data_IF_071582193309
#
_entry.id   IF_071582193309
#
_cell.length_a   1.000
_cell.length_b   1.000
_cell.length_c   1.000
_cell.angle_alpha   90.00
_cell.angle_beta   90.00
_cell.angle_gamma   90.00
#
_symmetry.space_group_name_H-M   'P 1'
#
loop_
_entity.id
_entity.type
_entity.pdbx_description
1 polymer ?
#
# COMPACT_ATOMS: atom_id res chain seq x y z
N UNK A 1 3.85 -0.41 24.52
CA UNK A 1 4.69 -1.26 24.17
C UNK A 1 5.33 -1.20 22.84
N UNK A 2 6.52 -0.34 22.69
CA UNK A 2 6.92 -0.22 21.46
C UNK A 2 7.73 -1.63 21.13
N UNK A 3 7.36 -2.62 20.55
CA UNK A 3 8.73 -3.54 19.92
C UNK A 3 9.51 -2.70 18.41
N UNK A 4 10.72 -2.53 19.05
CA UNK A 4 11.47 -1.95 18.21
C UNK A 4 11.48 -3.00 16.96
N UNK A 5 10.56 -3.19 16.26
CA UNK A 5 11.09 -4.12 14.72
C UNK A 5 11.38 -2.99 13.97
N UNK A 6 12.45 -3.33 12.79
CA UNK A 6 12.77 -2.46 11.56
C UNK A 6 12.12 -3.13 10.96
N UNK A 7 10.98 -2.59 10.01
CA UNK A 7 10.34 -2.97 9.08
C UNK A 7 10.66 -2.16 8.31
N UNK A 8 11.29 -3.01 6.92
CA UNK A 8 12.29 -2.63 6.25
C UNK A 8 11.29 -1.64 5.02
N UNK A 9 9.53 -2.10 4.87
CA UNK A 9 9.06 -1.44 4.68
C UNK A 9 8.63 -0.05 4.59
N UNK A 10 8.10 0.00 6.09
CA UNK A 10 8.05 0.92 6.98
C UNK A 10 9.12 2.05 6.63
N UNK A 11 10.27 1.90 7.30
CA UNK A 11 11.56 2.77 6.76
C UNK A 11 11.90 3.13 5.23
N UNK A 12 11.90 2.60 4.48
CA UNK A 12 11.63 3.01 2.93
C UNK A 12 10.12 4.06 2.78
N UNK A 13 9.40 3.08 2.95
CA UNK A 13 7.71 4.32 2.46
C UNK A 13 7.82 5.19 3.39
N UNK A 14 8.50 5.50 4.51
CA UNK A 14 8.59 6.82 5.57
C UNK A 14 9.51 7.61 5.02
N UNK A 15 10.60 7.35 4.61
CA UNK A 15 11.70 7.96 3.33
C UNK A 15 11.16 9.02 2.11
N UNK A 16 9.98 8.57 1.80
CA UNK A 16 9.27 8.69 0.62
C UNK A 16 8.73 10.21 0.85
N UNK A 17 8.22 10.29 2.30
CA UNK A 17 7.64 11.68 2.36
C UNK A 17 8.67 12.27 2.44
N UNK A 18 9.99 12.46 2.66
CA UNK A 18 10.92 13.39 2.59
C UNK A 18 11.44 13.73 1.60
N UNK A 19 11.31 12.30 0.68
CA UNK A 19 11.86 12.30 -0.93
C UNK A 19 11.23 12.49 -2.22
N UNK A 20 10.15 11.92 -1.96
CA UNK A 20 9.09 11.57 -3.58
C UNK A 20 7.81 11.51 -2.59
N UNK A 21 7.02 12.71 -2.44
CA UNK A 21 6.06 12.63 -0.95
C UNK A 21 4.76 11.98 -2.21
N UNK A 22 4.80 12.43 -3.43
CA UNK A 22 4.08 12.22 -4.66
C UNK A 22 3.76 10.53 -4.97
N UNK A 23 4.49 10.01 -4.54
CA UNK A 23 4.63 8.49 -5.25
C UNK A 23 3.54 7.64 -3.88
N UNK A 24 3.63 7.97 -2.71
CA UNK A 24 2.34 7.76 -1.99
C UNK A 24 0.96 7.87 -2.31
N UNK A 25 0.41 6.91 -2.29
CA UNK A 25 -1.05 6.40 -2.32
C UNK A 25 -1.72 7.47 -1.89
N UNK A 26 -3.07 7.97 -2.00
CA UNK A 26 -4.25 8.43 -1.54
C UNK A 26 -5.44 7.71 -1.32
N UNK A 27 -6.65 7.83 -0.87
CA UNK A 27 -7.51 7.27 -1.56
C UNK A 27 -8.53 7.24 0.17
N UNK A 28 -9.77 7.89 -0.19
CA UNK A 28 -10.67 7.82 1.06
C UNK A 28 -11.64 7.12 1.20
N UNK A 29 -11.70 5.98 0.70
CA UNK A 29 -12.27 5.06 0.33
C UNK A 29 -13.87 5.11 -0.16
N UNK A 30 -13.92 6.38 -1.00
CA UNK A 30 -15.25 6.31 -1.42
C UNK A 30 -15.26 6.00 -3.26
N UNK A 31 -13.94 6.64 -3.88
CA UNK A 31 -14.10 6.18 -4.96
C UNK A 31 -13.09 5.30 -5.46
N UNK A 32 -12.18 5.55 -4.56
CA UNK A 32 -10.58 4.44 -4.33
C UNK A 32 -10.47 3.59 -2.99
N UNK A 33 -9.73 2.52 -2.99
CA UNK A 33 -9.62 2.24 -2.09
C UNK A 33 -9.06 3.23 -1.01
N UNK A 34 -9.72 2.29 0.49
CA UNK A 34 -9.17 3.12 1.90
C UNK A 34 -7.88 3.50 1.81
N UNK A 35 -6.66 4.38 1.88
CA UNK A 35 -5.43 4.18 1.83
C UNK A 35 -5.25 4.71 3.35
N UNK A 36 -4.68 4.13 4.23
CA UNK A 36 -4.19 4.27 5.62
C UNK A 36 -2.44 4.76 5.74
N UNK A 37 -1.64 5.43 6.33
CA UNK A 37 -0.63 5.46 6.16
C UNK A 37 0.35 6.26 5.36
N UNK A 38 1.79 5.46 5.01
CA UNK A 38 2.44 4.91 3.68
C UNK A 38 2.22 4.05 3.03
N UNK A 39 1.50 4.03 1.60
CA UNK A 39 1.33 3.04 0.96
C UNK A 39 2.03 3.47 -0.18
N UNK A 40 2.51 2.61 -1.01
CA UNK A 40 2.75 2.65 -2.81
C UNK A 40 1.87 1.97 -3.25
N UNK A 41 1.32 2.30 -4.66
CA UNK A 41 0.93 1.81 -5.53
C UNK A 41 1.33 1.97 -6.64
N UNK A 42 1.88 0.71 -7.58
CA UNK A 42 2.33 1.03 -8.75
C UNK A 42 1.29 1.63 -9.78
N UNK A 43 1.47 2.27 -10.79
CA UNK A 43 0.28 3.09 -11.73
C UNK A 43 0.02 1.79 -12.47
N UNK A 44 -0.26 0.79 -12.74
CA UNK A 44 -0.58 -0.01 -13.40
C UNK A 44 -1.37 -1.26 -12.78
N UNK A 45 -1.59 -1.21 -11.10
CA UNK A 45 -1.89 -2.19 -10.36
C UNK A 45 -3.10 -1.61 -10.38
N UNK A 46 -4.46 -2.79 -9.97
CA UNK A 46 -6.04 -2.63 -9.81
C UNK A 46 -6.13 -2.86 -8.42
N UNK A 47 -6.70 -2.07 -8.01
CA UNK A 47 -7.56 -2.06 -7.02
C UNK A 47 -8.82 -1.82 -6.39
N UNK A 48 -9.17 -2.81 -6.22
CA UNK A 48 -10.92 -2.40 -5.79
C UNK A 48 -11.43 -1.62 -5.22
N UNK A 49 -12.38 -0.74 -5.35
CA UNK A 49 -12.66 0.03 -3.88
C UNK A 49 -13.14 -0.05 -2.76
N UNK A 50 -13.01 -1.23 -2.38
CA UNK A 50 -13.68 -1.38 -1.40
C UNK A 50 -12.53 -2.11 -0.19
N UNK A 51 -11.53 -2.00 -0.98
CA UNK A 51 -10.47 -2.90 -0.39
C UNK A 51 -9.55 -1.43 0.69
N UNK A 52 -9.20 -1.65 1.58
CA UNK A 52 -8.49 -0.87 3.08
C UNK A 52 -7.11 -1.69 2.66
N UNK A 53 -5.85 -0.41 2.46
CA UNK A 53 -4.14 -0.64 2.42
C UNK A 53 -3.79 0.25 3.47
N UNK A 54 -2.67 -0.40 3.74
CA UNK A 54 -1.95 -0.20 4.66
C UNK A 54 -2.42 -0.10 6.34
N UNK A 55 -1.27 0.38 7.42
CA UNK A 55 0.32 1.16 6.89
C UNK A 55 1.56 -0.01 6.57
N UNK A 56 2.10 1.14 5.76
CA UNK A 56 3.18 -0.12 5.42
C UNK A 56 3.12 -1.22 4.37
N UNK A 57 2.54 -0.69 3.16
CA UNK A 57 2.37 -1.39 2.19
C UNK A 57 2.77 -1.00 0.95
N UNK A 58 3.73 -2.02 0.30
CA UNK A 58 4.34 -1.98 -1.23
C UNK A 58 3.38 -2.35 -1.90
N UNK A 59 2.57 -2.10 -3.42
CA UNK A 59 1.88 -3.21 -4.03
C UNK A 59 2.60 -2.45 -6.18
N UNK A 60 3.46 -4.12 -6.22
CA UNK A 60 4.14 -3.87 -7.58
C UNK A 60 3.55 -3.71 -8.62
N UNK A 61 4.56 -3.89 -10.04
CA UNK A 61 3.13 -3.69 -11.10
C UNK A 61 2.21 -4.94 -11.72
N UNK A 62 1.30 -4.58 -11.78
CA UNK A 62 0.04 -5.52 -12.58
C UNK A 62 -0.60 -5.89 -11.52
N UNK A 63 -0.49 -6.02 -10.13
CA UNK A 63 -1.01 -6.92 -8.67
C UNK A 63 -2.43 -6.21 -9.55
N UNK A 64 -3.31 -7.18 -8.79
CA UNK A 64 -4.73 -7.30 -8.66
C UNK A 64 -5.09 -7.57 -7.13
N UNK A 65 -6.04 -6.26 -6.47
CA UNK A 65 -6.82 -6.57 -5.23
C UNK A 65 -8.18 -6.95 -5.39
N UNK A 66 -8.38 -7.28 -4.74
CA UNK A 66 -10.14 -7.92 -4.73
C UNK A 66 -10.53 -7.17 -4.14
N UNK A 67 -12.37 -7.30 -3.91
CA UNK A 67 -13.26 -6.62 -3.02
C UNK A 67 -13.07 -7.08 -1.50
N UNK A 68 -12.71 -5.63 -0.83
CA UNK A 68 -12.75 -5.88 0.86
C UNK A 68 -11.28 -6.66 1.25
N UNK A 69 -10.50 -6.67 0.48
CA UNK A 69 -9.01 -6.89 0.91
C UNK A 69 -8.65 -6.49 1.34
N UNK A 70 -7.70 -6.70 2.83
CA UNK A 70 -7.15 -5.71 3.83
C UNK A 70 -5.30 -6.05 3.75
N UNK A 71 -4.81 -5.31 3.60
CA UNK A 71 -3.30 -5.52 3.96
C UNK A 71 -2.96 -4.40 5.14
N UNK A 72 -2.04 -4.93 5.59
CA UNK A 72 -0.72 -4.43 6.79
C UNK A 72 0.39 -5.31 6.56
N UNK A 73 1.42 -3.88 6.11
CA UNK A 73 2.90 -3.96 6.66
C UNK A 73 3.49 -5.47 5.73
N UNK A 74 2.97 -5.61 4.85
CA UNK A 74 3.19 -5.88 2.99
C UNK A 74 3.91 -5.87 2.42
N UNK A 75 4.65 -6.46 1.33
CA UNK A 75 4.98 -5.87 -0.15
C UNK A 75 4.73 -7.13 -1.21
N UNK A 76 3.71 -7.02 -1.88
CA UNK A 76 2.79 -7.94 -3.19
C UNK A 76 3.77 -7.38 -4.16
N UNK A 77 4.78 -8.43 -4.69
CA UNK A 77 5.36 -8.43 -5.93
C UNK A 77 4.08 -8.34 -7.09
N UNK A 78 4.87 -8.74 -8.30
CA UNK A 78 4.33 -8.16 -9.90
C UNK A 78 3.58 -9.37 -10.02
N UNK A 79 2.66 -8.72 -10.60
CA UNK A 79 1.57 -9.83 -11.21
C UNK A 79 1.12 -10.73 -10.55
N UNK A 80 1.05 -10.39 -8.95
CA UNK A 80 0.13 -11.15 -8.12
C UNK A 80 -1.36 -10.53 -7.97
N UNK A 81 -2.06 -11.92 -7.72
CA UNK A 81 -3.65 -11.57 -7.30
C UNK A 81 -4.18 -11.70 -6.36
N UNK A 82 -4.75 -11.04 -5.45
CA UNK A 82 -4.89 -11.01 -4.16
C UNK A 82 -6.80 -11.02 -3.99
N UNK A 83 -7.62 -12.05 -3.98
CA UNK A 83 -8.99 -12.34 -3.94
C UNK A 83 -9.39 -11.62 -2.35
#
# INVERSE_FOLDING_TARGET
MNRLSLKCSELYLAQFRYTSPHLLASGDGKKNAKIVGDVYIHPSAKVHPSAKIGPNVSISANVRVGAGVRLIGCIILDDVEIK
#
